data_IF_679262287581
#
_entry.id   IF_679262287581
#
_cell.length_a   1.000
_cell.length_b   1.000
_cell.length_c   1.000
_cell.angle_alpha   90.00
_cell.angle_beta   90.00
_cell.angle_gamma   90.00
#
_symmetry.space_group_name_H-M   'P 1'
#
loop_
_entity.id
_entity.type
_entity.pdbx_description
1 polymer ?
#
# COMPACT_ATOMS: atom_id res chain seq x y z
N UNK A 1 29.64 -9.45 -1.22
CA UNK A 1 28.18 -10.02 -1.20
C UNK A 1 28.01 -11.41 -1.77
N UNK A 2 27.64 -12.16 -1.56
CA UNK A 2 27.13 -13.68 -2.15
C UNK A 2 26.29 -13.35 -3.36
N UNK A 3 27.10 -13.90 -4.77
CA UNK A 3 26.28 -13.77 -5.76
C UNK A 3 24.76 -14.32 -5.62
N UNK A 4 23.48 -13.71 -6.19
CA UNK A 4 22.31 -14.28 -6.07
C UNK A 4 22.08 -15.50 -6.87
N UNK A 5 21.42 -16.00 -6.47
CA UNK A 5 20.80 -16.87 -7.76
C UNK A 5 19.98 -16.58 -8.58
N UNK A 6 19.52 -16.69 -9.76
CA UNK A 6 18.44 -16.30 -10.52
C UNK A 6 17.09 -16.19 -9.58
N UNK A 7 16.69 -16.86 -9.10
CA UNK A 7 15.79 -16.75 -8.45
C UNK A 7 15.43 -16.51 -6.96
N UNK A 8 16.41 -15.97 -6.76
CA UNK A 8 17.08 -15.02 -5.41
C UNK A 8 16.58 -13.87 -5.78
N UNK A 9 17.41 -13.21 -7.14
CA UNK A 9 17.91 -11.76 -7.44
C UNK A 9 15.90 -12.01 -8.08
N UNK A 10 14.88 -12.54 -8.73
CA UNK A 10 13.69 -13.00 -8.81
C UNK A 10 12.98 -11.96 -7.76
N UNK A 11 12.81 -12.61 -6.28
CA UNK A 11 12.36 -12.62 -5.47
C UNK A 11 12.41 -10.78 -5.35
N UNK A 12 14.10 -11.03 -4.81
CA UNK A 12 14.30 -9.45 -4.41
C UNK A 12 14.03 -8.57 -5.14
N UNK A 13 14.18 -8.59 -6.39
CA UNK A 13 13.76 -7.03 -7.34
C UNK A 13 12.61 -7.07 -8.01
N UNK A 14 11.48 -8.03 -7.53
CA UNK A 14 10.19 -7.99 -7.34
C UNK A 14 9.47 -7.73 -5.66
N UNK A 15 10.17 -7.30 -4.86
CA UNK A 15 9.91 -7.28 -3.69
C UNK A 15 11.18 -5.44 -3.34
N UNK A 16 11.81 -4.74 -4.48
CA UNK A 16 12.76 -3.65 -4.02
C UNK A 16 13.70 -4.10 -3.12
N UNK A 17 14.20 -5.28 -2.57
CA UNK A 17 15.12 -5.54 -1.37
C UNK A 17 16.27 -5.02 -1.80
N UNK A 18 17.01 -4.28 -1.01
CA UNK A 18 19.11 -3.67 -1.10
C UNK A 18 19.91 -4.60 -1.97
N UNK A 19 19.85 -5.90 -2.03
CA UNK A 19 20.52 -6.92 -1.82
C UNK A 19 20.21 -7.31 -3.92
N UNK A 20 19.21 -7.08 -4.03
CA UNK A 20 18.81 -6.88 -5.52
C UNK A 20 20.02 -5.51 -6.39
N UNK A 21 19.62 -5.01 -5.94
CA UNK A 21 20.90 -3.67 -6.59
C UNK A 21 21.88 -4.02 -6.22
N UNK A 22 22.69 -4.52 -4.86
CA UNK A 22 23.98 -4.38 -4.77
C UNK A 22 24.56 -5.35 -5.73
N UNK A 23 23.86 -7.41 -6.09
CA UNK A 23 23.94 -7.59 -6.76
C UNK A 23 24.29 -7.28 -8.30
N UNK A 24 23.70 -6.24 -8.94
CA UNK A 24 23.41 -6.20 -9.79
C UNK A 24 25.34 -4.84 -9.88
N UNK A 25 25.64 -4.23 -9.05
CA UNK A 25 26.33 -3.22 -8.25
C UNK A 25 27.98 -4.35 -8.70
N UNK A 26 27.64 -5.36 -7.93
CA UNK A 26 28.84 -6.43 -7.66
C UNK A 26 29.29 -7.23 -9.21
N UNK A 27 28.07 -7.92 -9.85
CA UNK A 27 28.36 -8.78 -10.79
C UNK A 27 28.05 -8.66 -12.16
N UNK A 28 27.47 -7.05 -12.65
CA UNK A 28 26.30 -6.61 -13.57
C UNK A 28 25.05 -7.50 -13.62
N UNK A 29 24.39 -7.18 -14.78
CA UNK A 29 23.26 -7.45 -15.10
C UNK A 29 23.31 -8.86 -16.27
N UNK A 30 24.51 -9.57 -16.35
CA UNK A 30 23.77 -10.66 -18.08
C UNK A 30 23.26 -11.77 -17.56
N UNK A 31 23.33 -12.51 -16.02
CA UNK A 31 22.48 -13.44 -15.75
C UNK A 31 21.19 -13.15 -14.75
N UNK A 32 21.07 -11.49 -14.97
CA UNK A 32 19.40 -11.28 -14.55
C UNK A 32 18.61 -10.35 -15.50
N UNK A 33 19.63 -10.12 -16.54
CA UNK A 33 19.52 -9.27 -17.57
C UNK A 33 17.17 -9.12 -18.17
N UNK A 34 16.87 -10.51 -18.43
CA UNK A 34 15.72 -10.33 -18.76
C UNK A 34 14.71 -10.19 -17.28
N UNK A 35 14.83 -9.95 -16.07
CA UNK A 35 14.30 -10.11 -14.91
C UNK A 35 14.78 -8.59 -14.75
N UNK A 36 15.46 -7.89 -14.73
CA UNK A 36 15.88 -6.49 -14.73
C UNK A 36 14.97 -5.72 -15.90
N UNK A 37 15.04 -6.08 -17.07
CA UNK A 37 13.92 -5.51 -18.05
C UNK A 37 12.72 -5.88 -17.80
N UNK A 38 11.86 -7.16 -17.16
CA UNK A 38 10.40 -7.12 -16.67
C UNK A 38 10.38 -5.84 -15.67
N UNK A 39 11.23 -6.05 -14.48
CA UNK A 39 11.15 -5.10 -13.30
C UNK A 39 11.35 -3.41 -14.18
N UNK A 40 11.60 -3.31 -15.12
CA UNK A 40 11.60 -1.60 -15.92
C UNK A 40 10.12 -1.73 -16.59
N UNK A 41 9.97 -2.77 -16.88
CA UNK A 41 8.54 -2.77 -18.16
C UNK A 41 7.34 -3.15 -17.38
N UNK A 42 7.59 -3.36 -16.50
CA UNK A 42 6.23 -3.85 -15.14
C UNK A 42 6.39 -3.33 -14.33
N UNK A 43 5.34 -2.27 -13.41
CA UNK A 43 5.43 -1.85 -12.01
C UNK A 43 5.42 -3.09 -11.05
N UNK A 44 6.07 -3.98 -10.72
CA UNK A 44 6.02 -5.11 -9.57
C UNK A 44 5.50 -4.58 -8.01
N UNK A 45 5.22 -3.24 -7.65
CA UNK A 45 4.97 -2.89 -6.64
C UNK A 45 3.47 -3.93 -6.20
N UNK A 46 3.76 -3.72 -4.88
CA UNK A 46 2.46 -4.44 -4.67
C UNK A 46 1.27 -3.95 -4.27
N UNK A 47 1.35 -2.51 -3.99
CA UNK A 47 0.54 -1.55 -3.49
C UNK A 47 0.56 -0.19 -4.31
N UNK A 48 0.61 -0.03 -5.00
CA UNK A 48 1.15 1.19 -5.62
C UNK A 48 0.49 2.36 -5.08
N UNK A 49 -0.67 2.31 -5.07
CA UNK A 49 -1.68 3.44 -4.02
C UNK A 49 -1.13 4.02 -3.10
N UNK A 50 -0.78 2.88 -1.72
CA UNK A 50 0.38 3.78 -0.77
C UNK A 50 1.51 3.43 -0.62
N UNK A 51 2.46 3.00 -1.74
CA UNK A 51 4.19 2.39 -2.00
C UNK A 51 4.93 3.80 -2.70
N UNK A 52 3.73 3.95 -3.83
CA UNK A 52 4.32 4.94 -4.73
C UNK A 52 5.43 4.09 -6.11
N UNK A 53 5.75 4.59 -6.76
CA UNK A 53 7.01 3.61 -7.35
C UNK A 53 8.12 3.30 -7.23
N UNK A 54 8.75 2.55 -7.93
CA UNK A 54 10.39 2.23 -7.98
C UNK A 54 11.16 2.77 -8.54
N UNK A 55 10.86 3.73 -10.43
CA UNK A 55 11.43 4.20 -11.01
C UNK A 55 13.45 4.71 -10.76
N UNK A 56 13.20 5.71 -9.63
CA UNK A 56 13.91 6.61 -9.13
C UNK A 56 15.31 5.19 -9.20
N UNK A 57 14.54 3.88 -8.30
CA UNK A 57 15.53 3.12 -7.39
C UNK A 57 16.24 2.12 -8.98
N UNK A 58 15.32 1.78 -9.41
CA UNK A 58 15.10 0.75 -10.96
C UNK A 58 16.29 1.11 -11.90
N UNK A 59 16.50 3.13 -11.81
CA UNK A 59 17.31 3.78 -12.47
C UNK A 59 18.64 3.74 -12.38
N UNK A 60 18.43 3.67 -10.72
CA UNK A 60 19.73 3.97 -9.77
C UNK A 60 20.68 2.40 -10.23
N UNK A 61 20.01 1.44 -10.18
CA UNK A 61 20.61 0.06 -10.98
C UNK A 61 21.19 0.11 -12.38
N UNK A 62 20.28 0.54 -13.44
CA UNK A 62 20.45 0.57 -14.35
C UNK A 62 22.19 1.28 -14.64
N UNK A 63 22.03 2.28 -13.81
CA UNK A 63 23.28 2.96 -13.91
C UNK A 63 24.66 2.05 -13.67
N UNK A 64 24.65 0.88 -12.70
CA UNK A 64 25.51 -0.89 -12.95
C UNK A 64 25.64 -1.36 -14.12
N UNK A 65 24.63 -0.95 -15.32
CA UNK A 65 24.81 -2.41 -16.06
C UNK A 65 25.51 -2.19 -17.33
N UNK A 66 25.83 -2.92 -18.30
CA UNK A 66 26.82 -2.69 -19.11
C UNK A 66 26.58 -1.89 -20.34
N UNK A 67 24.84 -1.97 -20.40
CA UNK A 67 24.32 -0.79 -21.63
C UNK A 67 22.65 -0.66 -21.22
N UNK A 68 22.94 0.55 -20.43
CA UNK A 68 21.47 1.33 -20.20
C UNK A 68 21.02 1.69 -20.95
N UNK A 69 21.55 2.26 -21.90
CA UNK A 69 20.79 2.55 -23.68
C UNK A 69 20.24 1.04 -24.05
N UNK A 70 20.22 -0.03 -23.79
CA UNK A 70 19.40 -1.33 -24.14
C UNK A 70 17.94 -1.03 -23.42
N UNK A 71 18.36 -1.01 -22.38
CA UNK A 71 16.46 -0.90 -21.39
C UNK A 71 15.84 0.50 -21.83
N UNK A 72 16.75 1.59 -22.13
CA UNK A 72 16.08 2.86 -22.50
C UNK A 72 15.12 2.81 -24.04
N UNK A 73 15.65 2.12 -25.20
CA UNK A 73 14.72 1.33 -26.38
C UNK A 73 14.09 0.58 -25.50
N UNK A 74 14.48 -0.75 -25.16
CA UNK A 74 13.20 -1.19 -25.04
C UNK A 74 11.90 -0.66 -24.33
N UNK A 75 12.20 0.17 -23.44
CA UNK A 75 11.29 0.89 -22.58
C UNK A 75 10.35 1.54 -23.78
N UNK A 76 11.11 2.54 -25.21
CA UNK A 76 10.36 3.41 -26.07
C UNK A 76 9.53 2.15 -26.55
N UNK A 77 10.12 1.39 -26.89
CA UNK A 77 9.63 0.55 -27.93
C UNK A 77 8.54 -0.48 -27.32
N UNK A 78 8.32 -0.21 -25.93
CA UNK A 78 7.23 -0.83 -25.38
C UNK A 78 5.99 -0.14 -24.38
N UNK A 79 5.99 1.43 -24.73
CA UNK A 79 5.67 2.19 -24.04
C UNK A 79 4.06 2.58 -24.69
N UNK A 80 4.31 2.34 -26.04
CA UNK A 80 2.51 2.30 -26.86
C UNK A 80 1.54 0.61 -26.11
N UNK A 81 2.33 -0.15 -25.82
CA UNK A 81 1.74 -1.85 -25.21
C UNK A 81 1.65 -1.68 -23.70
N UNK A 82 1.77 -0.63 -22.98
CA UNK A 82 1.33 -0.35 -22.15
C UNK A 82 0.06 0.19 -21.18
N UNK A 83 -1.08 -0.53 -21.38
CA UNK A 83 -2.24 -0.78 -20.97
C UNK A 83 -2.80 -0.72 -19.35
N UNK A 84 -1.88 -1.23 -18.33
CA UNK A 84 -2.13 -0.68 -17.23
C UNK A 84 -1.32 0.72 -16.69
N UNK A 85 -2.29 1.33 -15.77
CA UNK A 85 -2.25 3.19 -15.62
C UNK A 85 -0.43 3.02 -14.59
N UNK A 86 -0.42 1.75 -14.06
CA UNK A 86 1.30 1.80 -12.96
C UNK A 86 1.69 1.28 -13.83
N UNK A 87 1.84 0.29 -14.95
CA UNK A 87 3.18 -0.15 -15.56
C UNK A 87 3.39 1.47 -16.71
N UNK A 88 2.20 2.64 -17.10
CA UNK A 88 2.53 3.64 -17.41
C UNK A 88 3.37 4.29 -16.56
N UNK A 89 2.32 5.04 -15.72
CA UNK A 89 3.50 5.49 -14.91
C UNK A 89 4.33 5.47 -14.33
N UNK A 90 5.15 4.15 -14.21
CA UNK A 90 6.66 3.82 -13.48
C UNK A 90 7.49 3.77 -14.81
N UNK A 91 6.99 3.68 -16.32
CA UNK A 91 7.40 3.56 -17.75
C UNK A 91 7.53 5.59 -17.65
N UNK A 92 6.52 6.23 -17.25
CA UNK A 92 7.21 7.60 -17.63
C UNK A 92 8.32 7.94 -16.72
N UNK A 93 7.93 8.07 -15.27
CA UNK A 93 9.03 8.23 -14.55
C UNK A 93 10.78 7.99 -15.06
N UNK A 94 10.33 6.70 -15.48
CA UNK A 94 11.94 6.08 -16.17
C UNK A 94 12.33 6.76 -17.34
N UNK A 95 10.86 7.52 -17.87
CA UNK A 95 11.89 8.50 -19.14
C UNK A 95 12.28 9.62 -18.54
N UNK A 96 11.32 10.31 -17.47
CA UNK A 96 11.84 11.50 -16.51
C UNK A 96 13.27 11.40 -16.01
N UNK A 97 14.13 10.26 -15.70
CA UNK A 97 15.38 10.01 -14.77
C UNK A 97 16.11 10.24 -16.18
N UNK A 98 15.83 9.37 -17.43
CA UNK A 98 16.64 9.51 -18.94
C UNK A 98 16.75 11.16 -19.31
N UNK A 99 15.35 11.70 -19.52
CA UNK A 99 15.25 12.75 -19.83
C UNK A 99 15.69 13.69 -19.00
N UNK A 100 16.02 13.95 -17.74
CA UNK A 100 17.08 14.31 -16.38
C UNK A 100 18.30 14.09 -17.35
N UNK A 101 18.76 12.97 -17.80
CA UNK A 101 20.77 12.72 -17.90
C UNK A 101 20.47 13.13 -19.51
N UNK A 102 19.35 13.89 -20.14
CA UNK A 102 20.03 14.23 -21.53
C UNK A 102 19.55 13.68 -22.71
N UNK A 103 18.91 12.32 -22.13
CA UNK A 103 17.77 11.80 -23.47
C UNK A 103 16.48 12.75 -24.41
N UNK A 104 16.65 13.61 -25.58
CA UNK A 104 15.65 14.58 -26.01
C UNK A 104 14.49 13.25 -26.50
N UNK A 105 15.04 11.51 -26.87
CA UNK A 105 13.95 10.66 -27.39
C UNK A 105 13.24 10.56 -25.80
N UNK A 106 13.85 10.40 -24.90
CA UNK A 106 12.62 9.80 -24.00
C UNK A 106 12.09 11.30 -23.29
N UNK A 107 12.23 12.66 -23.43
CA UNK A 107 11.49 14.23 -23.15
C UNK A 107 10.52 13.84 -24.52
N UNK A 108 10.86 13.68 -25.55
CA UNK A 108 9.63 13.78 -26.30
C UNK A 108 8.76 12.67 -26.58
N UNK A 109 9.05 11.22 -25.79
CA UNK A 109 8.27 10.52 -26.01
C UNK A 109 7.35 10.37 -24.46
N UNK A 110 7.54 10.93 -22.83
CA UNK A 110 7.32 11.55 -22.09
C UNK A 110 6.11 12.36 -22.70
N UNK A 111 6.48 13.69 -23.24
CA UNK A 111 5.18 14.33 -23.55
C UNK A 111 4.21 14.25 -24.12
N UNK A 112 4.77 13.22 -25.75
CA UNK A 112 3.42 12.16 -26.63
C UNK A 112 2.70 11.57 -25.55
N UNK A 113 3.05 10.72 -24.84
CA UNK A 113 2.42 9.96 -24.08
C UNK A 113 1.32 10.79 -23.47
N UNK A 114 1.79 11.69 -22.34
CA UNK A 114 0.91 12.36 -21.73
C UNK A 114 -0.40 12.86 -22.56
N UNK A 115 0.13 13.56 -23.88
CA UNK A 115 -0.58 14.26 -24.47
C UNK A 115 -1.61 13.42 -25.37
N UNK A 116 -1.65 12.01 -25.72
CA UNK A 116 -2.03 11.20 -26.22
C UNK A 116 -2.84 10.24 -25.56
N UNK A 117 -2.40 10.49 -24.38
CA UNK A 117 -3.43 9.16 -23.06
C UNK A 117 -4.72 9.94 -23.05
N UNK A 118 -5.30 8.51 -22.53
CA UNK A 118 -7.19 8.34 -22.67
C UNK A 118 -7.40 8.35 -21.25
N UNK A 119 -6.54 8.08 -20.37
CA UNK A 119 -6.56 7.72 -19.04
C UNK A 119 -7.78 9.05 -18.40
N UNK A 120 -8.52 9.06 -17.15
CA UNK A 120 -8.53 9.68 -16.23
C UNK A 120 -8.14 10.11 -15.24
N UNK A 121 -7.16 9.35 -14.97
CA UNK A 121 -5.81 9.49 -14.56
C UNK A 121 -5.07 10.91 -14.40
N UNK A 122 -5.59 11.95 -14.40
CA UNK A 122 -4.78 13.13 -14.82
C UNK A 122 -2.95 13.20 -14.21
N UNK A 123 -2.65 12.88 -13.22
CA UNK A 123 -1.99 12.50 -12.36
C UNK A 123 -0.71 11.93 -13.24
N UNK A 124 -1.04 11.07 -14.15
CA UNK A 124 -0.23 9.82 -14.93
C UNK A 124 0.48 10.65 -15.94
N UNK A 125 1.32 11.00 -15.90
CA UNK A 125 2.46 11.60 -16.60
C UNK A 125 2.69 13.22 -16.43
N UNK A 126 1.54 13.77 -15.62
CA UNK A 126 1.69 14.99 -15.55
C UNK A 126 2.77 15.65 -14.58
N UNK A 127 3.00 14.81 -13.12
CA UNK A 127 4.15 15.12 -12.36
C UNK A 127 5.39 14.88 -12.75
N UNK A 128 5.51 13.90 -13.75
CA UNK A 128 6.66 14.01 -14.95
C UNK A 128 7.50 14.87 -15.15
N UNK A 129 6.16 15.38 -16.21
CA UNK A 129 6.27 16.67 -16.84
C UNK A 129 6.70 18.12 -16.36
N UNK A 130 6.06 17.73 -15.08
CA UNK A 130 6.25 19.18 -14.07
C UNK A 130 7.64 18.96 -13.50
N UNK A 131 8.19 17.99 -13.02
CA UNK A 131 9.43 17.60 -12.53
C UNK A 131 10.52 18.37 -13.30
N UNK A 132 10.09 17.98 -14.86
CA UNK A 132 11.28 17.91 -15.71
C UNK A 132 11.60 19.52 -15.86
N UNK A 133 10.35 20.42 -16.26
CA UNK A 133 10.18 21.32 -17.10
C UNK A 133 9.19 22.63 -16.23
N UNK A 134 9.34 22.05 -14.72
CA UNK A 134 8.72 22.93 -13.75
C UNK A 134 7.27 23.71 -13.91
N UNK A 135 7.26 25.36 -13.99
CA UNK A 135 5.93 26.36 -14.42
C UNK A 135 5.55 25.50 -15.83
N UNK A 136 6.53 25.63 -16.82
CA UNK A 136 6.10 25.52 -18.14
C UNK A 136 5.56 24.53 -18.19
N UNK A 137 6.15 23.19 -17.48
CA UNK A 137 5.47 22.03 -17.73
C UNK A 137 4.06 21.90 -16.83
N UNK A 138 3.71 22.59 -16.26
CA UNK A 138 2.71 22.32 -15.12
C UNK A 138 1.30 23.56 -16.32
N UNK A 139 1.90 24.37 -16.73
CA UNK A 139 0.81 25.23 -17.60
C UNK A 139 0.43 24.24 -19.07
N UNK A 140 1.98 23.39 -19.85
CA UNK A 140 1.43 22.55 -20.79
C UNK A 140 0.59 21.52 -20.49
N UNK A 141 0.83 20.74 -19.16
CA UNK A 141 0.00 19.68 -18.16
C UNK A 141 -1.70 20.35 -18.35
N UNK A 142 -1.69 21.56 -17.71
CA UNK A 142 -3.23 22.18 -17.23
C UNK A 142 -4.02 22.44 -19.07
N UNK A 143 -3.25 23.11 -19.40
CA UNK A 143 -3.81 23.30 -21.14
C UNK A 143 -4.70 22.03 -21.64
N UNK A 144 -3.45 20.90 -21.68
CA UNK A 144 -4.12 19.89 -22.27
C UNK A 144 -4.95 18.72 -21.33
N UNK A 145 -5.36 18.91 -20.27
CA UNK A 145 -6.44 18.81 -18.93
C UNK A 145 -7.62 19.90 -19.64
N UNK A 146 -6.97 21.27 -19.77
CA UNK A 146 -8.37 22.05 -19.75
C UNK A 146 -8.47 21.43 -21.29
N UNK A 147 -8.42 21.27 -22.02
CA UNK A 147 -8.62 20.63 -23.51
C UNK A 147 -9.61 19.40 -23.57
N UNK A 148 -9.28 18.58 -22.87
CA UNK A 148 -9.74 17.25 -22.56
C UNK A 148 -11.00 17.42 -21.83
N UNK A 149 -11.22 18.68 -21.04
CA UNK A 149 -11.90 18.78 -20.09
C UNK A 149 -13.63 19.91 -20.69
N UNK A 150 -12.93 20.24 -22.12
CA UNK A 150 -13.82 20.86 -22.71
C UNK A 150 -14.45 19.45 -24.14
N UNK A 151 -13.80 18.58 -24.53
CA UNK A 151 -13.83 17.80 -25.40
C UNK A 151 -14.65 16.47 -25.11
N UNK A 152 -14.61 16.34 -23.51
CA UNK A 152 -15.25 15.17 -22.79
C UNK A 152 -16.17 15.34 -21.77
N UNK A 153 -17.39 15.74 -22.25
CA UNK A 153 -18.22 15.86 -20.95
C UNK A 153 -17.80 15.03 -19.92
N UNK A 154 -17.62 13.67 -20.33
CA UNK A 154 -17.02 12.81 -19.01
C UNK A 154 -16.10 13.16 -18.39
N UNK A 155 -15.10 13.92 -18.84
CA UNK A 155 -13.85 13.99 -18.30
C UNK A 155 -13.65 14.86 -16.84
N UNK A 156 -13.65 14.44 -15.91
CA UNK A 156 -13.33 15.26 -14.53
C UNK A 156 -12.02 15.38 -13.89
N UNK A 157 -11.47 16.20 -13.20
CA UNK A 157 -10.25 16.61 -12.37
C UNK A 157 -10.60 17.19 -11.13
N UNK A 158 -9.92 16.97 -10.03
CA UNK A 158 -10.14 17.73 -8.98
C UNK A 158 -8.55 19.20 -8.55
N UNK A 159 -8.44 19.26 -7.42
CA UNK A 159 -7.58 20.51 -7.34
C UNK A 159 -6.29 20.05 -6.40
N UNK A 160 -5.72 18.67 -6.79
CA UNK A 160 -4.74 18.17 -6.30
C UNK A 160 -3.63 18.51 -6.95
N UNK A 161 -3.41 18.65 -8.10
CA UNK A 161 -2.91 19.11 -9.11
C UNK A 161 -2.02 20.05 -9.16
N UNK A 162 -2.93 21.15 -8.89
CA UNK A 162 -2.77 22.38 -8.74
C UNK A 162 -2.25 23.11 -7.18
N UNK A 163 -2.93 22.18 -6.01
CA UNK A 163 -2.19 22.55 -4.26
C UNK A 163 -0.68 21.83 -4.69
N UNK A 164 -0.42 20.85 -5.39
CA UNK A 164 1.08 20.26 -5.29
C UNK A 164 1.55 21.42 -6.01
N UNK A 165 1.86 21.94 -7.29
CA UNK A 165 1.97 22.65 -7.79
C UNK A 165 2.50 24.04 -7.31
N UNK A 166 1.34 24.32 -6.39
CA UNK A 166 1.75 25.85 -5.62
C UNK A 166 2.32 25.14 -4.19
N UNK A 167 2.45 24.34 -3.47
CA UNK A 167 3.15 23.99 -2.65
C UNK A 167 4.66 23.72 -3.35
N UNK A 168 5.01 23.30 -4.35
CA UNK A 168 6.54 23.26 -5.12
C UNK A 168 7.37 24.59 -5.24
N UNK A 169 6.39 25.37 -5.72
CA UNK A 169 6.87 26.64 -6.52
C UNK A 169 6.57 27.79 -5.83
N UNK A 170 5.89 27.65 -4.95
CA UNK A 170 4.79 28.70 -4.02
C UNK A 170 3.68 29.39 -4.90
N UNK A 171 2.41 29.52 -4.11
CA UNK A 171 0.99 30.11 -4.71
C UNK A 171 1.01 31.33 -5.72
N UNK A 172 1.84 32.63 -4.78
CA UNK A 172 1.91 33.92 -5.77
C UNK A 172 2.99 33.86 -6.82
N UNK A 173 3.35 33.07 -7.05
CA UNK A 173 4.49 32.54 -8.44
C UNK A 173 3.48 31.97 -9.70
N UNK A 174 2.55 30.86 -9.28
CA UNK A 174 1.94 29.85 -10.14
C UNK A 174 0.84 31.46 -10.70
N UNK A 175 -0.23 31.81 -9.47
CA UNK A 175 -0.83 32.77 -9.95
C UNK A 175 -0.87 33.59 -10.80
N UNK A 176 0.24 34.01 -10.53
CA UNK A 176 0.90 35.44 -11.63
C UNK A 176 1.02 34.88 -13.14
N UNK A 177 1.58 33.44 -13.21
CA UNK A 177 2.04 33.11 -14.51
C UNK A 177 0.34 32.84 -14.93
N UNK A 178 -0.30 31.89 -14.25
CA UNK A 178 -1.75 31.63 -14.47
C UNK A 178 -2.56 32.85 -15.33
N UNK A 179 -2.57 33.93 -14.54
CA UNK A 179 -2.92 35.42 -14.67
C UNK A 179 -2.12 35.31 -15.90
N UNK A 180 -1.06 35.63 -16.66
CA UNK A 180 -0.63 35.95 -18.11
C UNK A 180 -1.25 34.82 -18.72
N UNK A 181 -1.42 33.84 -18.55
CA UNK A 181 -1.74 33.26 -19.64
C UNK A 181 -3.52 32.93 -19.98
N UNK A 182 -4.08 33.04 -18.76
CA UNK A 182 -5.47 32.87 -18.84
C UNK A 182 -6.16 33.85 -19.64
N UNK A 183 -5.23 35.09 -20.02
CA UNK A 183 -5.63 35.97 -21.29
C UNK A 183 -5.92 35.44 -22.84
N UNK A 184 -4.61 34.27 -22.82
CA UNK A 184 -4.56 33.95 -24.28
C UNK A 184 -4.98 32.78 -24.58
N UNK A 185 -5.58 31.74 -23.18
CA UNK A 185 -5.61 30.34 -23.52
C UNK A 185 -7.10 29.73 -22.98
N UNK A 186 -7.77 29.31 -23.64
CA UNK A 186 -9.68 28.83 -23.54
C UNK A 186 -9.16 27.47 -22.56
N UNK A 187 -8.12 26.90 -22.67
CA UNK A 187 -8.50 25.63 -22.37
C UNK A 187 -7.39 25.62 -20.65
N UNK A 188 -6.76 26.17 -20.39
CA UNK A 188 -6.07 26.57 -19.20
C UNK A 188 -7.34 27.35 -18.45
N UNK A 189 -8.31 28.12 -19.01
CA UNK A 189 -9.26 28.41 -18.65
C UNK A 189 -10.45 27.74 -17.87
N UNK A 190 -10.45 26.74 -19.11
CA UNK A 190 -11.79 25.44 -18.50
C UNK A 190 -11.31 24.74 -17.48
N UNK A 191 -10.06 24.41 -17.06
CA UNK A 191 -9.24 23.74 -15.89
C UNK A 191 -9.48 24.82 -14.58
N UNK A 192 -9.12 26.34 -14.99
CA UNK A 192 -9.03 27.03 -13.70
C UNK A 192 -10.06 26.40 -13.05
N UNK A 193 -11.09 26.88 -13.60
CA UNK A 193 -12.98 27.12 -13.52
C UNK A 193 -13.91 25.56 -12.98
N UNK A 194 -12.87 24.65 -13.68
CA UNK A 194 -13.04 23.33 -13.45
C UNK A 194 -13.20 23.29 -11.31
N UNK A 195 -11.42 23.37 -11.05
CA UNK A 195 -10.62 23.32 -9.97
C UNK A 195 -11.32 24.15 -9.01
N UNK A 196 -11.60 25.48 -9.56
CA UNK A 196 -12.39 26.43 -8.36
C UNK A 196 -14.04 26.13 -7.90
N UNK A 197 -14.52 25.44 -8.86
CA UNK A 197 -16.17 25.10 -8.43
C UNK A 197 -15.57 23.46 -7.58
N UNK A 198 -15.49 22.54 -7.47
CA UNK A 198 -14.53 21.79 -7.03
C UNK A 198 -14.20 22.04 -5.48
N UNK A 199 -13.17 23.16 -5.54
CA UNK A 199 -12.98 23.38 -4.28
C UNK A 199 -14.13 23.83 -3.44
N UNK A 200 -15.35 24.80 -3.66
CA UNK A 200 -16.35 25.16 -3.59
C UNK A 200 -17.24 24.16 -2.45
N UNK A 201 -17.31 23.16 -3.03
CA UNK A 201 -17.56 21.99 -2.39
C UNK A 201 -17.16 21.05 -1.46
N UNK A 202 -15.88 21.37 -1.29
CA UNK A 202 -15.60 20.47 0.07
C UNK A 202 -14.88 21.17 1.89
N UNK A 203 -15.98 21.93 1.65
CA UNK A 203 -16.04 22.48 2.99
C UNK A 203 -16.97 21.67 3.98
N UNK A 204 -16.47 20.81 4.99
CA UNK A 204 -17.20 19.88 6.01
C UNK A 204 -16.36 19.97 7.14
N UNK A 205 -16.59 20.33 8.56
CA UNK A 205 -15.85 19.63 9.50
C UNK A 205 -16.10 17.88 9.48
N UNK A 206 -15.22 17.20 10.44
CA UNK A 206 -15.34 16.26 11.42
C UNK A 206 -16.13 15.65 11.74
N UNK A 207 -17.06 16.28 12.45
CA UNK A 207 -18.00 15.65 13.12
C UNK A 207 -19.52 15.49 12.15
N UNK A 208 -19.14 16.66 11.02
CA UNK A 208 -20.27 16.77 9.87
C UNK A 208 -19.90 15.26 9.06
N UNK A 209 -18.74 15.09 9.05
CA UNK A 209 -18.32 14.04 7.91
C UNK A 209 -19.12 12.49 9.56
N UNK A 210 -18.60 12.41 10.11
CA UNK A 210 -19.23 11.39 11.21
C UNK A 210 -20.88 11.00 11.36
N UNK A 211 -21.59 12.43 11.02
CA UNK A 211 -23.13 12.34 11.12
C UNK A 211 -23.49 12.12 9.28
N UNK A 212 -22.80 12.50 8.84
CA UNK A 212 -23.27 12.30 6.94
C UNK A 212 -23.03 10.63 6.64
N UNK A 213 -22.08 10.06 7.60
CA UNK A 213 -21.63 8.56 7.95
C UNK A 213 -22.48 7.72 8.48
N UNK A 214 -23.38 8.40 9.62
CA UNK A 214 -24.24 7.80 10.38
C UNK A 214 -25.79 7.52 10.00
N UNK A 215 -25.75 9.07 9.45
CA UNK A 215 -27.11 8.96 7.94
C UNK A 215 -27.20 7.92 7.17
N UNK A 216 -25.87 7.48 6.49
CA UNK A 216 -25.62 6.67 5.03
C UNK A 216 -25.91 5.29 5.65
N UNK A 217 -26.02 5.09 7.21
CA UNK A 217 -25.37 3.52 7.77
C UNK A 217 -26.18 3.77 9.17
N UNK A 218 -27.54 3.79 8.88
CA UNK A 218 -28.26 3.74 10.14
C UNK A 218 -28.38 2.37 10.53
N UNK A 219 -28.90 1.75 11.66
CA UNK A 219 -29.07 0.62 12.05
C UNK A 219 -30.31 -0.18 11.45
N UNK A 220 -31.10 0.43 11.26
CA UNK A 220 -32.55 -0.36 10.11
C UNK A 220 -32.13 -0.45 9.18
N UNK A 221 -30.75 -0.08 8.14
CA UNK A 221 -30.70 0.10 6.95
C UNK A 221 -29.61 -1.51 7.53
N UNK A 222 -28.85 -1.61 8.16
CA UNK A 222 -27.69 -1.95 8.37
C UNK A 222 -28.43 -3.54 9.12
N UNK A 223 -29.68 -3.70 9.62
CA UNK A 223 -30.55 -5.00 10.04
C UNK A 223 -31.15 -5.34 8.90
N UNK A 224 -31.43 -4.89 8.13
CA UNK A 224 -32.22 -5.10 6.55
C UNK A 224 -31.41 -5.90 5.68
N UNK A 225 -29.97 -5.08 5.71
CA UNK A 225 -29.13 -5.57 4.74
C UNK A 225 -28.37 -7.25 5.63
N UNK A 226 -28.32 -7.07 6.57
CA UNK A 226 -27.69 -8.62 7.62
C UNK A 226 -28.77 -9.23 6.77
N UNK A 227 -30.50 -8.96 7.09
CA UNK A 227 -31.46 -9.96 6.66
C UNK A 227 -31.36 -11.01 5.46
N UNK A 228 -31.24 -9.88 4.72
CA UNK A 228 -31.07 -10.15 3.63
C UNK A 228 -30.07 -10.65 2.66
N UNK A 229 -28.71 -11.07 3.58
CA UNK A 229 -27.50 -11.50 3.29
C UNK A 229 -27.10 -10.47 2.46
N UNK A 230 -27.16 -8.85 2.31
CA UNK A 230 -26.39 -7.98 1.61
C UNK A 230 -25.09 -7.59 1.58
N UNK A 231 -24.16 -7.52 0.73
CA UNK A 231 -22.53 -7.63 0.31
C UNK A 231 -21.86 -8.26 0.65
N UNK A 232 -21.03 -8.02 0.29
CA UNK A 232 -19.88 -9.71 0.23
C UNK A 232 -18.83 -9.26 0.62
N UNK A 233 -18.26 -8.28 1.32
CA UNK A 233 -17.46 -7.49 1.99
C UNK A 233 -17.54 -6.83 3.13
N UNK A 234 -16.86 -6.89 4.23
CA UNK A 234 -17.18 -6.35 5.49
C UNK A 234 -16.94 -4.91 5.80
N UNK A 235 -16.64 -4.10 4.23
CA UNK A 235 -16.39 -2.57 4.78
C UNK A 235 -17.55 -1.73 5.49
N UNK A 236 -18.86 -2.16 4.67
CA UNK A 236 -19.92 -1.29 5.83
C UNK A 236 -20.21 -2.08 6.55
N UNK A 237 -20.24 -2.55 7.00
CA UNK A 237 -20.97 -3.63 8.73
C UNK A 237 -19.33 -2.73 9.42
N UNK A 238 -18.14 -2.91 8.87
CA UNK A 238 -16.98 -2.11 9.60
C UNK A 238 -17.21 -0.92 9.90
N UNK A 239 -17.36 0.04 9.02
CA UNK A 239 -17.28 1.25 8.84
C UNK A 239 -18.84 1.59 10.55
N UNK A 240 -19.71 1.16 10.07
CA UNK A 240 -21.47 1.12 10.97
C UNK A 240 -20.36 0.81 12.39
N UNK A 241 -20.50 -0.46 12.54
CA UNK A 241 -19.58 -1.00 13.72
C UNK A 241 -18.62 0.29 14.39
N UNK A 242 -17.88 0.51 13.54
CA UNK A 242 -16.83 1.93 14.22
C UNK A 242 -17.39 3.36 15.01
N UNK A 243 -18.87 3.46 14.08
CA UNK A 243 -19.16 4.84 14.20
C UNK A 243 -20.72 4.87 14.82
N UNK A 244 -20.89 3.54 15.02
CA UNK A 244 -22.48 3.60 15.56
C UNK A 244 -22.39 4.28 17.19
N UNK A 245 -23.64 4.22 18.02
CA UNK A 245 -24.17 4.64 19.38
C UNK A 245 -23.76 3.55 19.87
N UNK A 246 -23.65 3.68 21.32
CA UNK A 246 -23.46 1.86 22.08
C UNK A 246 -25.05 1.38 21.83
N UNK A 247 -26.16 2.49 22.29
CA UNK A 247 -27.27 1.81 21.86
C UNK A 247 -27.55 0.97 20.43
N UNK A 248 -26.64 1.55 19.64
CA UNK A 248 -27.41 0.98 18.16
C UNK A 248 -26.26 -0.80 18.50
N UNK A 249 -25.30 -0.54 19.13
CA UNK A 249 -24.48 -1.50 19.01
C UNK A 249 -25.23 -3.00 19.41
N UNK A 250 -25.72 -2.68 20.80
CA UNK A 250 -26.30 -3.06 21.46
C UNK A 250 -27.44 -3.76 20.81
N UNK A 251 -28.32 -3.15 20.14
CA UNK A 251 -29.75 -3.94 19.37
C UNK A 251 -28.97 -4.42 18.60
N UNK A 252 -27.71 -4.19 18.14
CA UNK A 252 -27.34 -5.84 16.81
C UNK A 252 -26.87 -6.64 17.21
N UNK A 253 -26.06 -6.22 18.82
CA UNK A 253 -25.66 -7.96 19.51
C UNK A 253 -26.93 -8.53 20.37
N UNK A 254 -27.77 -8.24 20.86
CA UNK A 254 -29.28 -9.09 21.11
C UNK A 254 -29.68 -9.87 19.71
N UNK A 255 -29.27 -9.19 18.63
CA UNK A 255 -30.55 -9.58 17.35
C UNK A 255 -29.18 -11.37 17.00
N UNK A 256 -27.63 -10.53 17.02
CA UNK A 256 -26.84 -11.65 16.71
C UNK A 256 -26.88 -12.84 17.55
N UNK A 257 -27.20 -12.75 19.09
CA UNK A 257 -27.12 -13.65 20.11
C UNK A 257 -28.32 -14.98 19.67
N UNK A 258 -29.55 -14.36 18.76
CA UNK A 258 -30.34 -15.73 18.68
C UNK A 258 -30.09 -15.91 17.11
N UNK A 259 -29.05 -15.26 16.34
CA UNK A 259 -29.08 -15.84 15.12
C UNK A 259 -28.45 -16.96 14.68
N UNK A 260 -28.76 -17.96 14.11
CA UNK A 260 -28.05 -19.17 13.29
C UNK A 260 -27.51 -19.76 11.96
N UNK A 261 -28.14 -18.46 11.17
CA UNK A 261 -28.03 -18.43 9.72
C UNK A 261 -26.20 -18.04 9.30
N UNK A 262 -25.54 -18.90 9.12
CA UNK A 262 -24.02 -18.52 8.58
C UNK A 262 -23.87 -17.46 8.12
N UNK A 263 -24.97 -16.76 6.78
CA UNK A 263 -24.54 -15.86 6.33
C UNK A 263 -24.63 -14.57 6.90
N UNK A 264 -25.58 -14.54 7.85
CA UNK A 264 -26.29 -13.54 8.58
C UNK A 264 -24.99 -13.43 9.46
N UNK A 265 -24.80 -14.56 10.27
CA UNK A 265 -23.56 -14.24 11.28
C UNK A 265 -22.63 -13.97 10.78
N UNK A 266 -21.58 -14.32 9.78
CA UNK A 266 -20.76 -13.26 9.08
C UNK A 266 -21.05 -11.96 9.69
N UNK A 267 -22.48 -11.71 9.08
CA UNK A 267 -22.06 -9.73 8.80
C UNK A 267 -22.62 -9.32 9.99
N UNK A 268 -23.22 -9.55 11.14
CA UNK A 268 -23.01 -9.15 12.71
C UNK A 268 -21.54 -9.32 13.04
N UNK A 269 -20.86 -10.39 12.74
CA UNK A 269 -19.43 -10.54 12.76
C UNK A 269 -18.38 -9.16 12.65
N UNK A 270 -18.55 -9.12 11.54
CA UNK A 270 -18.08 -7.82 10.80
C UNK A 270 -18.25 -6.54 11.67
N UNK A 271 -19.20 -6.19 11.70
CA UNK A 271 -19.47 -5.14 12.88
C UNK A 271 -18.85 -4.85 13.83
N UNK A 272 -18.50 -6.54 14.46
CA UNK A 272 -17.48 -5.93 15.55
C UNK A 272 -15.88 -6.01 15.56
N UNK A 273 -15.37 -6.44 13.94
CA UNK A 273 -13.99 -6.20 13.33
C UNK A 273 -13.36 -5.00 13.76
N UNK A 274 -14.10 -3.88 14.43
CA UNK A 274 -13.55 -2.59 14.68
C UNK A 274 -13.32 -1.99 15.18
N UNK A 275 -14.64 -2.53 16.91
CA UNK A 275 -14.62 -2.22 18.03
C UNK A 275 -14.69 -3.84 18.65
N UNK A 276 -14.93 -3.87 20.46
CA UNK A 276 -14.99 -4.91 21.10
C UNK A 276 -16.42 -5.15 21.21
N UNK A 277 -16.61 -6.66 21.33
CA UNK A 277 -17.82 -6.93 21.71
C UNK A 277 -18.59 -6.91 23.13
N UNK A 278 -19.43 -6.45 22.74
CA UNK A 278 -20.40 -6.17 24.22
C UNK A 278 -20.47 -7.26 25.32
N UNK A 279 -19.94 -8.17 25.29
CA UNK A 279 -20.18 -10.18 26.06
C UNK A 279 -19.15 -10.55 24.78
N UNK A 280 -18.18 -11.56 25.41
CA UNK A 280 -17.81 -12.79 24.48
C UNK A 280 -18.31 -13.56 25.36
N UNK A 281 -19.13 -13.97 24.42
CA UNK A 281 -20.61 -15.50 24.19
C UNK A 281 -19.37 -16.54 23.88
N UNK A 282 -19.57 -17.64 24.46
CA UNK A 282 -18.96 -19.08 24.11
C UNK A 282 -19.46 -19.49 22.34
N UNK A 283 -20.49 -19.08 21.75
CA UNK A 283 -20.62 -19.46 20.05
C UNK A 283 -19.71 -18.84 19.93
N UNK A 284 -19.24 -17.14 19.77
CA UNK A 284 -18.12 -17.22 19.19
C UNK A 284 -16.63 -17.53 18.84
N UNK A 285 -16.55 -18.11 20.34
CA UNK A 285 -15.10 -18.95 20.00
C UNK A 285 -15.69 -20.24 19.33
N UNK A 286 -16.54 -20.68 19.46
CA UNK A 286 -16.65 -22.27 18.66
C UNK A 286 -16.54 -21.53 17.36
N UNK A 287 -17.45 -20.81 16.77
CA UNK A 287 -17.01 -19.81 15.19
C UNK A 287 -15.88 -19.92 14.89
N UNK A 288 -14.84 -19.36 15.59
CA UNK A 288 -13.44 -18.61 15.52
C UNK A 288 -13.31 -20.14 14.90
N UNK A 289 -13.77 -21.25 15.48
CA UNK A 289 -12.77 -22.69 15.26
C UNK A 289 -13.64 -24.10 14.00
N UNK A 290 -14.69 -23.00 13.83
CA UNK A 290 -15.54 -23.31 12.62
C UNK A 290 -14.96 -24.02 11.19
N UNK A 291 -15.39 -25.12 10.85
CA UNK A 291 -14.67 -25.14 9.03
C UNK A 291 -14.93 -24.77 7.83
N UNK A 292 -15.98 -23.74 8.09
CA UNK A 292 -16.31 -22.57 7.01
C UNK A 292 -15.37 -21.41 7.21
N UNK A 293 -14.40 -21.00 6.49
CA UNK A 293 -13.31 -20.02 6.46
C UNK A 293 -13.61 -18.77 6.91
N UNK A 294 -14.86 -18.53 6.46
CA UNK A 294 -15.43 -17.25 6.19
C UNK A 294 -16.20 -17.00 7.67
N UNK A 295 -16.89 -17.49 8.26
CA UNK A 295 -17.33 -17.58 9.14
C UNK A 295 -16.08 -17.79 10.29
N UNK A 296 -15.22 -18.03 10.24
CA UNK A 296 -14.19 -18.51 11.41
C UNK A 296 -13.19 -17.28 11.06
N UNK A 297 -13.23 -16.56 9.98
CA UNK A 297 -12.09 -15.42 9.49
C UNK A 297 -12.81 -14.04 10.74
N UNK A 298 -14.33 -13.79 10.58
CA UNK A 298 -15.17 -13.07 10.60
C UNK A 298 -15.36 -13.04 12.72
N UNK A 299 -15.26 -14.14 12.87
CA UNK A 299 -15.43 -14.53 14.30
C UNK A 299 -13.68 -14.19 14.79
N UNK A 300 -13.12 -14.50 14.20
CA UNK A 300 -11.34 -14.58 14.56
C UNK A 300 -11.42 -12.88 14.97
N UNK A 301 -11.43 -11.87 13.93
CA UNK A 301 -11.55 -10.71 13.88
C UNK A 301 -12.18 -9.89 14.90
N UNK A 302 -13.39 -10.38 15.49
CA UNK A 302 -14.58 -9.89 15.99
C UNK A 302 -14.15 -10.39 17.74
N UNK A 303 -13.31 -11.39 17.88
CA UNK A 303 -12.47 -11.67 18.96
C UNK A 303 -11.39 -10.56 19.13
N UNK A 304 -10.68 -10.44 17.88
CA UNK A 304 -9.12 -9.79 18.20
C UNK A 304 -9.50 -8.48 18.90
N UNK A 305 -10.10 -8.17 18.95
CA UNK A 305 -10.65 -6.42 19.37
C UNK A 305 -10.55 -6.74 21.35
N UNK A 306 -10.69 -7.66 21.77
CA UNK A 306 -10.98 -8.03 23.08
C UNK A 306 -9.23 -8.58 23.71
N UNK A 307 -9.18 -8.20 25.06
CA UNK A 307 -8.12 -9.11 25.78
C UNK A 307 -9.12 -9.49 26.95
N UNK A 308 -8.55 -11.77 26.57
CA UNK A 308 -9.11 -12.44 27.63
C UNK A 308 -8.16 -13.67 27.45
N UNK A 309 -8.22 -14.64 28.25
CA UNK A 309 -7.54 -15.64 28.11
C UNK A 309 -7.35 -16.87 27.87
N UNK A 310 -9.14 -16.51 27.24
CA UNK A 310 -9.67 -17.21 26.24
C UNK A 310 -9.66 -17.68 24.89
N UNK A 311 -9.44 -16.20 24.58
CA UNK A 311 -9.04 -15.64 23.11
C UNK A 311 -7.60 -16.50 22.58
N UNK A 312 -6.53 -15.84 23.98
CA UNK A 312 -5.41 -16.94 23.55
C UNK A 312 -5.60 -18.26 23.12
N UNK A 313 -6.45 -19.07 23.76
CA UNK A 313 -6.76 -20.41 23.95
C UNK A 313 -6.84 -21.02 22.78
N UNK A 314 -7.96 -19.87 22.02
CA UNK A 314 -8.49 -20.13 20.67
C UNK A 314 -7.35 -20.04 19.89
N UNK A 315 -6.44 -18.87 20.07
CA UNK A 315 -5.27 -18.50 19.45
C UNK A 315 -4.30 -19.72 19.28
N UNK A 316 -4.11 -20.59 19.98
CA UNK A 316 -3.14 -21.81 19.96
C UNK A 316 -3.89 -22.85 19.70
N UNK A 317 -5.06 -22.97 19.10
CA UNK A 317 -5.72 -24.15 18.67
C UNK A 317 -5.58 -23.67 16.96
N UNK A 318 -6.20 -22.10 16.49
CA UNK A 318 -6.18 -22.02 15.81
C UNK A 318 -4.27 -22.41 14.82
N UNK A 319 -3.46 -21.65 15.83
CA UNK A 319 -2.05 -21.99 15.29
C UNK A 319 -1.81 -23.41 14.47
N UNK A 320 -2.46 -24.22 15.74
CA UNK A 320 -1.99 -25.93 15.29
C UNK A 320 -2.80 -26.53 14.10
N UNK A 321 -3.62 -25.58 13.01
CA UNK A 321 -4.15 -25.99 12.31
C UNK A 321 -3.28 -26.42 10.90
N UNK A 322 -3.41 -27.80 9.91
CA UNK A 322 -2.44 -28.04 9.35
C UNK A 322 -2.83 -27.21 7.87
N UNK A 323 -3.84 -26.44 7.64
CA UNK A 323 -3.92 -24.84 6.48
C UNK A 323 -2.72 -24.36 7.57
N UNK A 324 -2.22 -23.54 6.58
CA UNK A 324 -1.31 -22.72 6.59
C UNK A 324 -1.79 -21.05 7.15
N UNK A 325 -2.70 -20.87 5.81
CA UNK A 325 -3.37 -19.71 6.35
C UNK A 325 -4.19 -19.80 7.33
N UNK A 326 -4.83 -21.18 7.20
CA UNK A 326 -5.83 -20.71 8.44
C UNK A 326 -5.23 -20.68 9.59
N UNK A 327 -3.81 -21.55 10.32
CA UNK A 327 -2.93 -21.68 10.95
C UNK A 327 -2.55 -20.51 11.37
N UNK A 328 -2.72 -19.44 9.99
CA UNK A 328 -2.26 -17.80 10.53
C UNK A 328 -2.98 -16.60 10.83
N UNK A 329 -4.21 -17.57 10.62
CA UNK A 329 -5.19 -16.19 11.14
C UNK A 329 -5.48 -16.15 12.60
N UNK A 330 -4.30 -17.16 13.31
CA UNK A 330 -4.41 -17.21 14.80
C UNK A 330 -3.24 -16.22 15.42
N UNK A 331 -2.85 -15.18 14.45
CA UNK A 331 -1.88 -14.19 14.69
C UNK A 331 -2.71 -13.29 15.16
N UNK A 332 -4.19 -13.14 14.87
CA UNK A 332 -4.84 -11.56 14.88
C UNK A 332 -5.30 -12.08 16.48
N UNK A 333 -5.43 -13.09 16.66
CA UNK A 333 -6.06 -13.03 18.42
C UNK A 333 -4.51 -13.17 19.13
N UNK A 334 -3.37 -13.04 18.85
CA UNK A 334 -2.35 -13.15 19.92
C UNK A 334 -2.32 -11.56 19.81
N UNK A 335 -2.32 -10.77 19.13
CA UNK A 335 -2.46 -9.14 18.80
C UNK A 335 -2.33 -8.10 20.15
N UNK A 336 -3.45 -8.40 20.99
CA UNK A 336 -3.68 -8.07 22.10
C UNK A 336 -3.30 -9.53 23.01
N UNK A 337 -3.16 -10.37 23.00
CA UNK A 337 -3.42 -11.58 24.04
C UNK A 337 -2.22 -12.74 24.07
N UNK A 338 -1.15 -12.08 23.28
CA UNK A 338 0.28 -12.62 23.17
C UNK A 338 0.52 -12.85 25.10
N UNK A 339 1.87 -14.05 24.50
CA UNK A 339 2.59 -14.40 26.10
C UNK A 339 3.67 -14.74 25.45
N UNK A 340 4.63 -14.73 26.71
CA UNK A 340 6.07 -15.45 26.31
C UNK A 340 5.96 -16.33 26.05
N UNK A 341 6.72 -16.96 24.89
CA UNK A 341 7.04 -17.99 23.94
C UNK A 341 6.42 -18.84 22.93
N UNK A 342 4.91 -17.64 22.65
CA UNK A 342 3.93 -18.07 21.65
C UNK A 342 5.20 -17.96 19.99
N UNK A 343 6.36 -17.34 20.09
CA UNK A 343 6.95 -16.67 19.09
C UNK A 343 6.94 -18.29 18.27
N UNK A 344 7.09 -19.28 19.29
CA UNK A 344 7.85 -20.88 19.05
C UNK A 344 7.01 -21.17 17.38
N UNK A 345 4.96 -20.66 18.65
CA UNK A 345 4.49 -21.40 17.22
C UNK A 345 4.14 -20.66 16.03
N UNK A 346 4.67 -19.15 16.48
CA UNK A 346 4.81 -18.46 15.28
C UNK A 346 5.31 -18.90 14.26
N UNK A 347 6.86 -19.25 14.83
CA UNK A 347 8.14 -19.27 13.59
C UNK A 347 7.56 -21.06 13.24
N UNK A 348 6.79 -21.45 13.93
CA UNK A 348 6.63 -23.35 13.26
C UNK A 348 5.86 -23.19 11.97
N UNK A 349 4.88 -22.47 11.64
CA UNK A 349 3.52 -21.71 10.83
C UNK A 349 4.24 -20.81 9.64
N UNK A 350 5.40 -19.84 10.15
CA UNK A 350 6.45 -19.34 9.25
C UNK A 350 6.85 -20.19 8.23
N UNK A 351 7.48 -21.54 8.47
CA UNK A 351 8.32 -22.34 8.09
C UNK A 351 7.53 -23.11 7.09
N UNK A 352 5.95 -23.09 7.64
CA UNK A 352 5.30 -23.89 6.10
C UNK A 352 4.43 -22.98 5.64
N UNK A 353 5.27 -21.76 5.08
CA UNK A 353 4.61 -20.84 4.19
C UNK A 353 4.91 -20.99 3.03
N UNK A 354 4.78 -21.71 2.22
CA UNK A 354 5.42 -21.31 0.75
C UNK A 354 6.20 -20.22 -0.05
N UNK A 355 7.06 -20.27 -0.59
CA UNK A 355 8.24 -19.29 -0.93
C UNK A 355 7.05 -18.94 -2.53
N UNK A 356 6.07 -19.93 -2.60
CA UNK A 356 5.42 -19.43 -4.08
C UNK A 356 3.91 -18.80 -3.42
N UNK A 357 4.11 -18.98 -2.28
CA UNK A 357 2.57 -18.11 -1.85
C UNK A 357 2.05 -16.84 -2.36
N UNK A 358 0.37 -16.47 -2.48
CA UNK A 358 0.33 -15.68 -3.47
C UNK A 358 0.38 -14.49 -2.74
N UNK A 359 1.04 -13.39 -2.95
CA UNK A 359 1.44 -12.09 -2.44
C UNK A 359 0.20 -11.83 -1.47
N UNK A 360 -0.85 -11.11 -1.78
CA UNK A 360 -2.04 -11.18 -1.30
C UNK A 360 -2.15 -11.98 0.53
N UNK A 361 -1.91 -12.98 0.41
CA UNK A 361 -2.42 -14.19 1.35
C UNK A 361 -1.09 -13.64 2.30
N UNK A 362 0.54 -13.74 1.46
CA UNK A 362 1.43 -13.39 2.39
C UNK A 362 1.50 -11.44 3.08
N UNK A 363 0.88 -10.32 2.62
CA UNK A 363 0.59 -9.42 2.80
C UNK A 363 -0.30 -9.47 3.93
N UNK A 364 -1.48 -10.44 3.71
CA UNK A 364 -2.61 -10.42 5.16
C UNK A 364 -1.69 -10.61 6.20
N UNK A 365 -1.18 -11.65 6.35
CA UNK A 365 0.04 -12.68 7.08
C UNK A 365 0.90 -11.41 7.79
N UNK A 366 1.52 -10.59 7.21
CA UNK A 366 2.68 -9.52 7.46
C UNK A 366 1.83 -8.53 8.38
N UNK A 367 0.35 -7.66 7.79
CA UNK A 367 -0.06 -7.07 8.22
C UNK A 367 0.14 -7.50 10.06
N UNK A 368 -1.07 -8.92 10.16
CA UNK A 368 -0.88 -9.33 11.36
C UNK A 368 0.23 -9.14 12.01
N UNK A 369 1.19 -9.81 11.82
CA UNK A 369 2.28 -10.17 12.44
C UNK A 369 3.21 -8.14 12.89
N UNK A 370 2.88 -7.69 11.83
CA UNK A 370 3.43 -6.13 12.03
C UNK A 370 2.81 -5.46 13.14
N UNK A 371 1.61 -5.56 13.46
CA UNK A 371 0.74 -5.00 14.30
C UNK A 371 0.62 -6.31 15.92
N UNK A 372 1.07 -7.47 15.61
CA UNK A 372 1.45 -7.81 17.02
C UNK A 372 2.67 -7.23 17.57
N UNK A 373 4.00 -7.28 16.49
CA UNK A 373 5.04 -7.37 17.11
C UNK A 373 4.64 -5.22 17.56
N UNK A 374 4.27 -4.91 16.90
CA UNK A 374 4.05 -3.48 17.27
C UNK A 374 3.24 -3.17 18.83
N UNK A 375 2.53 -4.28 19.01
CA UNK A 375 1.82 -4.17 20.26
C UNK A 375 2.24 -4.77 21.58
N UNK A 376 3.24 -5.38 21.30
CA UNK A 376 4.36 -6.50 22.25
C UNK A 376 5.50 -6.27 21.84
N UNK A 377 6.31 -5.56 22.90
CA UNK A 377 7.37 -5.39 23.41
C UNK A 377 8.14 -7.06 23.87
N UNK A 378 8.61 -7.76 22.61
CA UNK A 378 9.43 -8.75 23.33
C UNK A 378 10.50 -9.18 22.20
N UNK A 379 11.73 -9.24 22.82
CA UNK A 379 13.03 -9.58 22.19
C UNK A 379 13.07 -10.97 21.46
N UNK A 380 11.57 -11.52 21.84
CA UNK A 380 11.39 -12.91 21.08
C UNK A 380 10.72 -13.27 19.52
N UNK A 381 10.51 -11.50 19.62
CA UNK A 381 9.99 -11.45 18.50
C UNK A 381 10.85 -10.87 16.97
N UNK A 382 11.86 -11.01 17.17
CA UNK A 382 12.91 -10.39 16.68
C UNK A 382 12.72 -10.77 15.00
N UNK A 383 13.41 -12.15 15.46
CA UNK A 383 12.88 -13.53 14.28
C UNK A 383 12.13 -13.42 13.36
N UNK A 384 10.83 -13.29 14.36
CA UNK A 384 9.57 -12.39 13.33
C UNK A 384 9.73 -11.19 12.93
N UNK A 385 10.09 -10.41 13.36
CA UNK A 385 10.10 -9.14 12.40
C UNK A 385 11.24 -9.38 11.27
N UNK A 386 12.49 -9.98 11.15
CA UNK A 386 13.25 -10.71 10.16
C UNK A 386 12.74 -10.99 9.11
N UNK A 387 11.78 -12.30 9.70
CA UNK A 387 11.07 -12.80 8.61
C UNK A 387 10.07 -12.04 8.04
N UNK A 388 9.93 -10.80 8.62
CA UNK A 388 8.44 -9.59 7.73
C UNK A 388 9.40 -9.28 6.83
N UNK A 389 10.22 -8.84 7.28
CA UNK A 389 11.72 -8.23 6.13
C UNK A 389 11.86 -8.74 5.24
N UNK A 390 12.34 -9.96 5.06
CA UNK A 390 12.34 -10.90 4.01
C UNK A 390 11.46 -11.16 3.30
N UNK A 391 10.10 -11.52 3.39
CA UNK A 391 9.34 -11.60 3.05
C UNK A 391 7.78 -10.90 2.68
N UNK A 392 7.96 -9.84 3.26
CA UNK A 392 7.15 -8.91 2.87
C UNK A 392 6.82 -8.32 1.44
N UNK A 393 6.03 -8.59 0.75
CA UNK A 393 5.45 -7.93 -0.74
C UNK A 393 5.26 -6.57 -0.56
N UNK A 394 5.24 -5.66 1.08
CA UNK A 394 4.86 -4.12 0.60
C UNK A 394 5.88 -3.83 1.30
N UNK A 395 6.41 -2.81 0.94
CA UNK A 395 7.71 -1.82 1.43
C UNK A 395 7.12 -1.34 2.49
N UNK A 396 6.20 -0.59 2.69
CA UNK A 396 5.15 0.43 3.90
C UNK A 396 5.52 -1.18 5.32
N UNK A 397 4.85 -2.10 5.38
CA UNK A 397 5.39 -3.37 6.28
C UNK A 397 6.62 -3.33 6.12
N UNK A 398 7.76 -3.73 5.29
CA UNK A 398 9.11 -4.03 5.62
C UNK A 398 9.63 -3.10 6.27
N UNK A 399 9.50 -1.90 6.31
CA UNK A 399 10.08 -0.49 6.65
C UNK A 399 9.79 -0.58 8.38
N UNK A 400 8.76 -1.12 8.84
CA UNK A 400 7.62 -0.66 10.41
C UNK A 400 8.42 -2.22 10.71
N UNK A 401 8.57 -3.33 10.18
CA UNK A 401 9.50 -3.98 10.58
C UNK A 401 11.37 -3.38 10.44
N UNK A 402 11.89 -2.98 10.17
CA UNK A 402 13.05 -1.80 9.71
C UNK A 402 12.83 -1.56 11.30
N UNK A 403 12.23 -0.85 11.46
CA UNK A 403 12.13 0.29 12.97
C UNK A 403 11.83 -0.02 14.05
N UNK A 404 11.02 -1.25 14.22
CA UNK A 404 11.10 -2.15 14.75
C UNK A 404 11.94 -3.17 15.84
N UNK A 405 12.75 -3.67 14.77
CA UNK A 405 14.46 -4.28 14.88
C UNK A 405 15.10 -3.40 15.19
N UNK A 406 15.21 -1.48 15.00
CA UNK A 406 16.08 -0.59 15.35
C UNK A 406 15.92 -0.76 16.84
N UNK A 407 14.26 -0.02 16.91
CA UNK A 407 13.94 -0.22 18.45
C UNK A 407 14.28 -1.44 19.37
N UNK A 408 14.52 -2.56 19.11
CA UNK A 408 14.66 -3.35 19.76
C UNK A 408 16.43 -3.71 19.76
N UNK A 409 17.11 -3.02 18.98
CA UNK A 409 18.43 -2.94 18.91
C UNK A 409 18.70 -4.63 18.31
N UNK A 410 18.23 -4.42 17.53
CA UNK A 410 17.97 -6.26 17.05
C UNK A 410 18.46 -6.07 15.51
N UNK A 411 18.51 -5.16 14.89
CA UNK A 411 19.18 -4.70 13.67
C UNK A 411 20.60 -5.14 12.91
N UNK A 412 20.51 -6.01 12.51
CA UNK A 412 21.96 -7.03 11.96
C UNK A 412 22.59 -5.62 10.78
N UNK A 413 23.79 -5.57 10.71
CA UNK A 413 24.35 -4.88 10.13
C UNK A 413 24.19 -5.10 8.18
N UNK A 414 23.86 -6.69 8.11
CA UNK A 414 23.88 -7.43 7.26
C UNK A 414 22.07 -6.53 7.01
N UNK A 415 21.56 -6.63 7.31
CA UNK A 415 20.04 -5.95 6.91
C UNK A 415 20.33 -4.40 6.64
N UNK A 416 20.70 -3.96 7.51
CA UNK A 416 21.16 -2.38 7.61
C UNK A 416 21.79 -1.67 6.25
N UNK A 417 22.94 -2.74 5.97
CA UNK A 417 23.55 -2.55 4.51
C UNK A 417 22.88 -2.62 3.54
N UNK A 418 21.67 -3.22 3.18
CA UNK A 418 20.98 -3.60 2.63
C UNK A 418 19.68 -2.32 2.39
N UNK A 419 18.77 -2.17 3.82
CA UNK A 419 18.34 -1.30 3.78
C UNK A 419 18.95 0.61 3.06
N UNK A 420 20.22 0.53 3.03
CA UNK A 420 21.07 1.93 2.48
C UNK A 420 20.28 1.61 1.24
N UNK A 421 20.09 0.90 0.30
CA UNK A 421 19.93 1.18 -0.87
C UNK A 421 18.79 0.21 -1.48
N UNK A 422 17.58 0.31 -0.46
CA UNK A 422 16.33 -0.27 -0.38
C UNK A 422 15.64 -0.19 -1.95
N UNK A 423 14.76 -0.25 -1.84
CA UNK A 423 13.27 0.16 -3.17
C UNK A 423 12.65 1.57 -2.62
N UNK A 424 12.19 1.29 -1.19
CA UNK A 424 11.46 2.33 -0.53
C UNK A 424 12.56 3.52 0.02
N UNK A 425 12.38 4.61 -0.35
CA UNK A 425 12.97 5.78 0.21
C UNK A 425 12.76 5.99 1.46
N UNK A 426 11.73 5.42 1.79
CA UNK A 426 11.22 6.13 3.61
C UNK A 426 12.48 5.01 4.44
N UNK A 427 13.04 3.48 3.30
CA UNK A 427 13.68 2.71 4.41
C UNK A 427 14.87 3.16 4.50
N UNK A 428 15.51 3.57 3.11
CA UNK A 428 16.80 4.05 2.78
C UNK A 428 16.72 5.75 4.18
N UNK A 429 16.05 6.46 4.36
CA UNK A 429 16.54 7.38 5.16
C UNK A 429 16.33 7.02 6.53
N UNK A 430 15.53 5.67 7.02
CA UNK A 430 15.47 5.38 8.45
C UNK A 430 16.96 4.74 8.77
N UNK A 431 17.79 3.95 7.68
CA UNK A 431 18.65 3.53 7.89
C UNK A 431 20.12 4.22 7.72
N UNK A 432 20.47 5.40 6.93
CA UNK A 432 21.01 6.59 6.91
C UNK A 432 20.93 7.26 8.98
N UNK A 433 19.75 7.27 8.63
CA UNK A 433 19.49 7.79 10.37
C UNK A 433 20.36 6.66 11.71
N UNK A 434 20.22 5.60 11.35
CA UNK A 434 20.70 4.31 12.12
C UNK A 434 21.93 4.04 12.10
N UNK A 435 22.68 4.21 10.40
CA UNK A 435 24.12 4.49 10.37
C UNK A 435 25.00 5.56 11.22
N UNK A 436 24.16 6.76 10.93
CA UNK A 436 25.08 7.88 11.54
C UNK A 436 24.80 7.66 13.05
N UNK A 437 23.45 7.10 13.66
CA UNK A 437 23.83 6.99 15.24
C UNK A 437 24.79 6.12 15.21
N UNK A 438 24.89 4.80 14.81
CA UNK A 438 25.43 3.91 15.42
C UNK A 438 27.29 4.47 15.32
N UNK A 439 27.76 5.13 14.04
CA UNK A 439 28.29 5.54 14.26
C UNK A 439 29.41 6.95 15.03
N UNK A 440 28.29 7.17 15.46
CA UNK A 440 28.58 8.51 16.53
C UNK A 440 28.72 7.99 18.13
N UNK A 441 28.64 6.71 18.40
CA UNK A 441 28.64 5.64 19.65
C UNK A 441 29.80 4.81 19.17
N UNK A 442 30.41 4.31 18.11
CA UNK A 442 31.83 4.17 18.06
C UNK A 442 32.89 4.93 17.83
#
# INVERSE_FOLDING_TARGET
MKKLTKEEFDRAINKGLGRAFLDVKEYGDKDVKSLLLNAILRNLVYDNQSEGGRAKWLFSVLEYTDDISYYERALLENLSNCESIWDTDQALDLLLEFAKRGSDRARKELYRKFDAQKFNESWIGSEQIIELDGIDGFLHVAETIGRRLREDEGYWEDDFLLNKVKDRFGDEAIRKTIDIKLQTSKNLRAYIERITRFESGKSGSKEEIDERIRKQFTLERILADIENAKGEFPGRYAIFGKSALDDDIQRVFDEFRREERTPQLIRFLWIFSRRKLPELLPKVFELALNEDNELSFAAISALSNSIDSKIHNVGEKVLRQKDWERAASGFELLIRNYRNGDNEEIEKILKRIPATAVRDKIHRVVSDLVELCRNNDSEQLNDVMEWIYENSPCMNCRGEAVKLLIANKALSDCILNECLVDGSEKIREIAEREKSFKQSIS
#
